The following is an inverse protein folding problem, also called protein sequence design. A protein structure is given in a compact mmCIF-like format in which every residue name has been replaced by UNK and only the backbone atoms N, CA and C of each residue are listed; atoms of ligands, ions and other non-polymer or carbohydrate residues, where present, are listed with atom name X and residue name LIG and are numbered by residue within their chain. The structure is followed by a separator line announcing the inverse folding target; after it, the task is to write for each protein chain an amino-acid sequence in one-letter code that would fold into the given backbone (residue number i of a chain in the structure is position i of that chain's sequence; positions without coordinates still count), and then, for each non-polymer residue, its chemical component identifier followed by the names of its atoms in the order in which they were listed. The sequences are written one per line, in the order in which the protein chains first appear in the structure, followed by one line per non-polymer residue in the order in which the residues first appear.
data_IF_132674167099
#
_entry.id   IF_132674167099
#
_cell.length_a   1.000
_cell.length_b   1.000
_cell.length_c   1.000
_cell.angle_alpha   90.00
_cell.angle_beta   90.00
_cell.angle_gamma   90.00
#
_symmetry.space_group_name_H-M   'P 1'
#
loop_
_entity.id
_entity.type
_entity.pdbx_description
1 polymer ?
#
# COMPACT_ATOMS: atom_id res chain seq x y z
N UNK A 1 -1.07 -12.97 10.65
CA UNK A 1 -1.26 -12.62 12.28
C UNK A 1 -0.81 -13.39 13.77
N UNK A 2 -0.88 -14.88 13.06
CA UNK A 2 -0.56 -15.72 14.14
C UNK A 2 0.81 -15.72 14.54
N UNK A 3 1.51 -15.86 13.71
CA UNK A 3 3.16 -15.03 13.90
C UNK A 3 3.91 -14.26 13.62
N UNK A 4 4.14 -12.94 14.65
CA UNK A 4 4.29 -11.70 13.74
C UNK A 4 5.89 -11.77 14.00
N UNK A 5 5.91 -12.25 12.85
CA UNK A 5 7.84 -12.51 12.59
C UNK A 5 7.90 -11.39 11.72
N UNK A 6 7.29 -10.38 11.32
CA UNK A 6 7.61 -9.00 10.89
C UNK A 6 6.60 -8.19 11.33
N UNK A 7 6.80 -6.64 11.10
CA UNK A 7 5.67 -5.77 11.52
C UNK A 7 5.10 -5.64 10.71
N UNK A 8 3.28 -5.51 11.33
CA UNK A 8 2.54 -5.11 10.26
C UNK A 8 1.68 -4.26 10.19
N UNK A 9 1.97 -3.39 9.14
CA UNK A 9 1.35 -2.24 8.91
C UNK A 9 1.45 -1.96 7.37
N UNK A 10 1.15 -0.08 7.32
CA UNK A 10 0.61 0.15 5.39
C UNK A 10 1.91 0.61 5.27
N UNK A 11 2.14 1.15 4.11
CA UNK A 11 2.89 1.79 2.88
C UNK A 11 2.77 3.23 3.29
N UNK A 12 3.82 3.94 4.03
CA UNK A 12 4.09 5.02 4.24
C UNK A 12 4.44 5.60 2.92
N UNK A 13 4.00 6.99 1.97
CA UNK A 13 4.42 7.44 1.20
C UNK A 13 4.85 9.18 1.15
N UNK A 14 5.47 9.27 0.55
CA UNK A 14 5.65 10.98 0.46
C UNK A 14 5.69 10.99 -1.24
N UNK A 15 4.76 11.47 -1.90
CA UNK A 15 4.68 11.08 -3.56
C UNK A 15 4.28 12.77 -3.77
N UNK A 16 4.97 13.14 -4.93
CA UNK A 16 5.03 14.90 -5.52
C UNK A 16 5.25 15.49 -3.74
N UNK A 17 5.06 15.41 -2.83
CA UNK A 17 5.05 16.39 -1.95
C UNK A 17 3.98 16.16 -0.87
N UNK A 18 2.94 14.60 -1.63
CA UNK A 18 2.13 14.60 -0.22
C UNK A 18 2.70 13.46 0.36
N UNK A 19 2.08 13.71 1.54
CA UNK A 19 2.68 12.27 2.91
C UNK A 19 1.10 11.53 2.78
N UNK A 20 1.03 10.29 2.91
CA UNK A 20 -0.01 9.18 2.48
C UNK A 20 0.50 8.27 3.14
N UNK A 21 -0.39 7.45 3.84
CA UNK A 21 -0.46 5.66 4.21
C UNK A 21 -1.24 4.84 3.68
N UNK A 22 -1.04 3.88 2.87
CA UNK A 22 -1.90 2.45 2.59
C UNK A 22 -1.90 1.56 3.31
N UNK A 23 -3.37 1.45 3.60
CA UNK A 23 -3.50 -0.03 4.48
C UNK A 23 -2.93 -0.02 5.84
N UNK A 24 -3.17 1.01 6.97
CA UNK A 24 -3.01 1.41 8.26
C UNK A 24 -3.52 -0.05 9.20
N UNK A 25 -2.64 -1.13 8.90
CA UNK A 25 -2.91 -2.13 9.33
C UNK A 25 -2.27 -2.29 11.20
N UNK A 26 -2.21 -3.36 11.77
CA UNK A 26 -2.25 -3.56 13.42
C UNK A 26 -0.28 -2.63 13.76
N UNK A 27 -0.32 -1.87 14.56
CA UNK A 27 0.79 -1.02 14.81
C UNK A 27 1.59 0.16 13.95
N UNK A 28 0.37 -0.19 12.97
CA UNK A 28 0.68 1.18 12.07
C UNK A 28 1.53 2.46 12.78
N UNK A 29 0.52 2.72 13.79
CA UNK A 29 1.06 4.29 13.82
C UNK A 29 1.54 4.08 15.29
N UNK A 30 2.18 3.23 15.75
CA UNK A 30 3.33 3.14 16.42
C UNK A 30 4.97 2.56 15.75
N UNK A 31 4.35 2.13 14.53
CA UNK A 31 6.17 2.26 13.75
C UNK A 31 6.24 3.29 13.12
N UNK A 32 5.42 3.95 12.49
CA UNK A 32 5.58 5.25 12.47
C UNK A 32 5.91 6.55 12.98
N UNK A 33 5.59 6.30 14.22
CA UNK A 33 6.42 7.13 15.63
C UNK A 33 7.75 6.75 16.07
N UNK A 34 7.90 5.41 15.83
CA UNK A 34 9.29 4.91 16.51
C UNK A 34 10.19 4.34 14.98
N UNK A 35 9.89 4.48 13.45
CA UNK A 35 10.69 4.84 12.49
C UNK A 35 12.30 5.93 12.74
N UNK A 36 13.24 5.59 11.87
CA UNK A 36 14.10 6.12 11.83
C UNK A 36 14.57 6.86 11.01
N UNK A 37 14.55 8.33 10.46
CA UNK A 37 13.89 9.75 11.19
C UNK A 37 12.32 8.70 11.64
N UNK A 38 11.93 9.53 12.51
CA UNK A 38 10.40 9.12 12.82
C UNK A 38 9.30 9.81 11.80
N UNK A 39 8.90 9.09 11.10
CA UNK A 39 7.40 9.49 10.67
C UNK A 39 6.52 10.09 11.26
N UNK A 40 5.94 11.61 10.81
CA UNK A 40 5.03 12.25 11.68
C UNK A 40 3.68 12.33 11.03
N UNK A 41 2.90 11.04 11.57
CA UNK A 41 1.72 10.79 11.49
C UNK A 41 0.58 12.61 11.44
N UNK A 42 1.00 13.30 12.01
CA UNK A 42 0.69 14.70 11.56
C UNK A 42 0.32 15.31 10.33
N UNK A 43 1.08 15.17 9.86
CA UNK A 43 1.76 15.27 8.22
C UNK A 43 0.68 14.57 7.16
N UNK A 44 0.39 13.66 7.78
CA UNK A 44 -0.66 12.71 6.52
C UNK A 44 -1.18 13.91 6.23
N UNK A 45 -1.90 13.65 4.31
CA UNK A 45 -2.75 14.13 4.42
C UNK A 45 -3.87 13.20 3.26
N UNK A 46 -3.40 11.75 3.63
CA UNK A 46 -4.38 10.66 2.83
C UNK A 46 -4.35 9.35 3.49
N UNK A 47 -5.25 8.74 3.69
CA UNK A 47 -4.97 7.71 4.83
C UNK A 47 -6.02 6.73 3.37
N UNK A 48 -5.46 5.68 2.68
CA UNK A 48 -6.06 5.21 1.48
C UNK A 48 -6.27 3.47 2.18
N UNK A 49 -7.32 2.80 2.34
CA UNK A 49 -7.70 1.65 2.70
C UNK A 49 -8.10 0.80 1.18
N UNK A 50 -7.55 -0.45 0.93
CA UNK A 50 -7.54 -1.14 -0.02
C UNK A 50 -8.91 -2.00 0.29
N UNK A 51 -9.09 -3.05 1.67
CA UNK A 51 -10.52 -3.22 2.18
C UNK A 51 -10.11 -3.22 3.94
N UNK A 52 -11.39 -3.66 4.18
CA UNK A 52 -11.52 -3.73 5.37
C UNK A 52 -11.02 -5.24 6.43
N UNK A 53 -9.90 -5.76 6.11
CA UNK A 53 -9.98 -7.04 7.12
C UNK A 53 -8.72 -6.40 7.98
N UNK A 54 -8.40 -6.92 9.16
CA UNK A 54 -8.18 -6.34 10.04
C UNK A 54 -6.35 -5.95 10.17
N UNK A 55 -5.77 -6.83 9.40
CA UNK A 55 -4.43 -6.58 8.55
C UNK A 55 -3.92 -5.65 8.06
N UNK A 56 -5.62 -4.63 7.30
CA UNK A 56 -5.21 -4.17 6.57
C UNK A 56 -5.64 -2.58 7.63
N UNK A 57 -6.63 -2.77 8.32
CA UNK A 57 -7.71 -1.33 8.87
C UNK A 57 -7.58 -1.19 10.05
N UNK A 58 -6.86 -2.26 11.19
CA UNK A 58 -6.89 -2.30 12.70
C UNK A 58 -6.79 -0.89 13.45
N UNK A 59 -5.48 0.39 12.35
CA UNK A 59 -5.04 1.26 13.17
C UNK A 59 -5.39 2.22 12.00
N UNK A 60 -6.76 2.48 11.26
CA UNK A 60 -7.36 3.17 10.37
C UNK A 60 -7.94 4.41 11.37
N UNK A 61 -8.66 4.66 12.35
CA UNK A 61 -9.02 5.24 13.45
C UNK A 61 -7.96 6.04 14.01
N UNK A 62 -7.20 5.25 14.64
CA UNK A 62 -5.75 5.97 15.57
C UNK A 62 -4.74 6.71 14.37
N UNK A 63 -4.77 6.40 13.42
CA UNK A 63 -3.80 7.47 12.40
C UNK A 63 -4.61 8.64 11.61
N UNK A 64 -5.95 8.20 11.78
CA UNK A 64 -6.92 9.58 11.74
C UNK A 64 -6.83 10.27 12.38
N UNK A 65 -7.14 10.19 13.97
CA UNK A 65 -7.09 10.79 14.93
C UNK A 65 -5.31 11.30 15.07
N UNK A 66 -4.46 10.68 14.80
CA UNK A 66 -3.05 11.52 14.82
C UNK A 66 -2.77 12.34 13.44
N UNK A 67 -3.50 12.27 12.33
CA UNK A 67 -3.31 12.91 11.09
C UNK A 67 -3.75 14.30 11.77
N UNK A 68 -4.91 14.17 12.68
CA UNK A 68 -5.86 15.42 12.90
C UNK A 68 -5.51 15.69 14.27
N UNK A 69 -3.91 15.67 14.92
CA UNK A 69 -3.96 16.07 15.87
C UNK A 69 -5.08 16.39 17.04
N UNK A 70 -5.58 14.72 17.36
CA UNK A 70 -5.97 14.52 18.05
C UNK A 70 -7.54 14.73 18.09
N UNK A 71 -8.23 15.42 16.45
CA UNK A 71 -9.43 15.75 16.07
C UNK A 71 -9.19 17.24 16.50
N UNK A 72 -9.05 18.17 16.82
CA UNK A 72 -8.30 19.49 17.06
C UNK A 72 -8.43 20.54 15.34
N UNK A 73 -7.63 19.53 14.96
CA UNK A 73 -7.22 20.17 13.25
C UNK A 73 -7.94 19.09 12.41
N UNK A 74 -9.44 19.68 11.32
CA UNK A 74 -10.09 19.19 10.67
C UNK A 74 -9.30 19.68 9.37
N UNK A 75 -8.44 18.01 8.91
CA UNK A 75 -7.14 17.89 7.81
C UNK A 75 -7.06 16.34 7.28
N UNK A 76 -6.46 16.43 6.08
CA UNK A 76 -6.85 15.22 5.56
C UNK A 76 -7.62 14.76 4.98
N UNK A 77 -7.79 13.50 4.23
CA UNK A 77 -8.75 12.69 3.92
C UNK A 77 -8.78 11.09 4.21
N UNK A 78 -9.82 10.31 4.07
CA UNK A 78 -9.34 8.94 4.90
C UNK A 78 -10.39 8.10 3.12
N UNK A 79 -10.17 7.78 2.23
CA UNK A 79 -10.58 6.91 0.85
C UNK A 79 -10.62 5.48 1.38
N UNK A 80 -12.07 4.68 1.21
CA UNK A 80 -11.62 3.73 1.65
C UNK A 80 -13.11 2.84 0.52
N UNK A 81 -12.86 1.88 0.79
CA UNK A 81 -14.49 0.84 0.02
C UNK A 81 -15.48 1.37 1.12
N UNK A 82 -17.13 1.31 0.69
CA UNK A 82 -18.34 1.52 0.54
C UNK A 82 -18.39 0.82 2.09
N UNK A 83 -18.01 -0.74 1.95
CA UNK A 83 -18.60 -1.85 3.07
C UNK A 83 -17.71 -1.77 4.54
N UNK A 84 -16.14 -0.58 4.22
CA UNK A 84 -15.46 -0.17 5.03
C UNK A 84 -15.81 1.38 5.80
N UNK A 85 -16.60 1.89 5.19
CA UNK A 85 -17.04 3.04 5.71
C UNK A 85 -18.89 2.77 6.24
N UNK A 86 -19.86 2.05 5.69
CA UNK A 86 -20.94 1.73 6.17
C UNK A 86 -21.39 0.43 5.98
N UNK A 87 -22.55 -0.03 6.57
CA UNK A 87 -23.29 -1.43 6.66
C UNK A 87 -22.74 -2.01 7.94
N UNK A 88 -22.68 -3.41 8.26
CA UNK A 88 -22.85 -4.43 9.35
C UNK A 88 -21.71 -4.07 10.18
N UNK A 89 -20.59 -3.75 9.59
CA UNK A 89 -18.79 -3.74 9.83
C UNK A 89 -18.21 -2.66 9.34
N UNK A 90 -18.49 -1.22 9.40
CA UNK A 90 -17.64 -0.54 9.05
C UNK A 90 -16.06 -0.13 10.19
N UNK A 91 -15.49 0.24 9.10
CA UNK A 91 -14.02 0.02 9.93
C UNK A 91 -14.01 1.87 10.57
N UNK A 92 -14.01 2.56 9.84
CA UNK A 92 -14.27 3.48 9.95
C UNK A 92 -14.93 4.16 11.29
N UNK A 93 -14.88 4.43 12.14
CA UNK A 93 -15.63 5.32 13.57
C UNK A 93 -16.09 6.28 13.27
N UNK A 94 -17.54 6.48 13.36
CA UNK A 94 -17.98 7.42 13.07
C UNK A 94 -17.95 8.69 13.18
N UNK A 95 -17.29 9.07 14.93
CA UNK A 95 -16.67 10.49 15.25
C UNK A 95 -15.78 10.43 14.61
N UNK A 96 -14.11 9.56 13.98
CA UNK A 96 -13.16 9.96 13.87
C UNK A 96 -13.72 10.42 12.12
N UNK A 97 -14.90 9.77 11.68
CA UNK A 97 -15.06 10.10 10.16
C UNK A 97 -15.56 11.51 10.30
N UNK A 98 -16.04 12.09 11.51
CA UNK A 98 -16.47 13.51 11.84
C UNK A 98 -15.15 14.80 12.19
N UNK A 99 -14.05 13.92 12.08
CA UNK A 99 -12.88 14.96 13.16
C UNK A 99 -11.98 15.32 11.34
N UNK A 100 -12.20 14.14 10.54
CA UNK A 100 -10.86 14.23 9.01
C UNK A 100 -11.88 15.40 8.32
N UNK A 101 -10.85 15.95 7.00
CA UNK A 101 -11.17 17.04 6.16
C UNK A 101 -12.18 16.12 5.59
N UNK A 102 -12.21 15.35 4.45
CA UNK A 102 -12.84 14.50 3.71
C UNK A 102 -12.69 12.88 4.14
N UNK A 103 -13.83 12.18 3.89
CA UNK A 103 -14.23 10.46 3.94
C UNK A 103 -14.54 10.24 1.98
N UNK A 104 -14.10 9.64 1.37
CA UNK A 104 -14.20 9.60 -0.08
C UNK A 104 -13.96 7.77 0.09
N UNK A 105 -15.32 7.77 -0.95
CA UNK A 105 -15.59 6.31 -1.21
C UNK A 105 -15.14 6.26 -2.59
N UNK A 106 -14.17 4.89 -2.35
CA UNK A 106 -13.24 4.50 -3.74
C UNK A 106 -14.40 3.45 -4.40
N UNK A 107 -14.09 3.99 -5.94
CA UNK A 107 -14.72 3.45 -7.14
C UNK A 107 -14.04 3.21 -8.00
N UNK A 108 -14.22 1.90 -8.84
CA UNK A 108 -13.77 1.84 -9.87
C UNK A 108 -13.12 2.78 -10.99
N UNK A 109 -12.04 2.81 -11.16
CA UNK A 109 -11.83 3.98 -12.31
C UNK A 109 -12.10 5.73 -11.86
N UNK A 110 -12.35 5.91 -10.98
CA UNK A 110 -13.03 6.66 -10.40
C UNK A 110 -11.57 7.72 -9.83
N UNK A 111 -11.38 8.47 -10.59
CA UNK A 111 -9.77 9.54 -10.06
C UNK A 111 -10.12 10.63 -8.94
N UNK A 112 -9.57 10.17 -8.28
CA UNK A 112 -9.76 11.56 -6.40
C UNK A 112 -8.53 12.55 -6.59
N UNK A 113 -8.81 13.36 -6.69
CA UNK A 113 -7.60 14.48 -6.07
C UNK A 113 -7.43 14.48 -4.43
N UNK A 114 -6.22 14.21 -4.14
CA UNK A 114 -5.83 13.97 -3.06
C UNK A 114 -5.11 15.27 -2.97
N UNK A 115 -4.84 16.42 -3.02
CA UNK A 115 -4.24 17.40 -3.27
C UNK A 115 -2.94 17.68 -4.14
N UNK A 116 -2.29 18.56 -4.20
CA UNK A 116 -0.31 18.72 -4.19
C UNK A 116 -0.76 18.20 -5.89
N UNK A 117 -1.41 18.21 -6.58
CA UNK A 117 -1.34 17.60 -7.97
C UNK A 117 -1.27 16.07 -8.19
N UNK A 118 -1.23 15.25 -6.96
CA UNK A 118 -1.77 14.05 -6.79
C UNK A 118 -3.01 13.36 -7.02
N UNK A 119 -3.00 12.39 -7.68
CA UNK A 119 -4.28 11.87 -7.93
C UNK A 119 -4.24 10.11 -7.77
N UNK A 120 -5.17 9.74 -7.11
CA UNK A 120 -5.43 8.22 -6.95
C UNK A 120 -6.25 7.78 -7.59
N UNK A 121 -6.47 6.28 -8.20
CA UNK A 121 -7.41 5.94 -9.22
C UNK A 121 -7.69 4.22 -8.36
N UNK A 122 -8.87 4.35 -8.05
CA UNK A 122 -8.84 2.90 -7.48
C UNK A 122 -9.14 2.07 -8.80
N UNK A 123 -8.53 1.00 -8.50
CA UNK A 123 -9.00 -0.24 -9.64
C UNK A 123 -9.44 -1.68 -8.72
N UNK A 124 -10.60 -2.02 -9.00
CA UNK A 124 -11.04 -3.05 -8.34
C UNK A 124 -10.53 -4.40 -8.47
N UNK A 125 -10.74 -5.21 -7.48
CA UNK A 125 -9.93 -6.15 -6.58
C UNK A 125 -10.81 -7.55 -6.66
N UNK A 126 -10.35 -8.49 -6.41
CA UNK A 126 -11.55 -9.73 -5.59
C UNK A 126 -11.06 -10.46 -4.43
N UNK A 127 -11.33 -10.17 -3.42
CA UNK A 127 -10.99 -10.82 -2.23
C UNK A 127 -12.38 -11.28 -1.14
N UNK A 128 -11.85 -12.12 -0.57
CA UNK A 128 -12.81 -13.17 0.23
C UNK A 128 -14.15 -12.08 0.57
N UNK A 129 -14.71 -12.04 -1.00
CA UNK A 129 -16.09 -11.11 -0.51
C UNK A 129 -16.57 -10.06 -0.25
N UNK A 130 -15.49 -9.31 0.41
CA UNK A 130 -15.22 -7.91 0.90
C UNK A 130 -14.90 -6.79 -0.64
N UNK A 131 -15.32 -5.81 -0.49
CA UNK A 131 -15.12 -4.88 -1.30
C UNK A 131 -13.48 -4.29 -1.24
N UNK A 132 -12.74 -4.74 -2.69
CA UNK A 132 -11.28 -4.27 -2.56
C UNK A 132 -11.16 -3.77 -3.37
N UNK A 133 -9.79 -2.76 -2.97
CA UNK A 133 -9.21 -2.22 -3.91
C UNK A 133 -7.50 -1.62 -4.29
N UNK A 134 -6.80 -2.09 -5.46
CA UNK A 134 -5.77 -1.36 -5.65
C UNK A 134 -5.73 -0.14 -5.61
N UNK A 135 -5.01 1.08 -5.79
CA UNK A 135 -4.39 2.06 -6.26
C UNK A 135 -3.41 2.51 -7.11
N UNK A 136 -3.81 3.43 -8.15
CA UNK A 136 -3.47 4.10 -9.60
C UNK A 136 -2.32 5.65 -9.02
N UNK A 137 -1.08 5.63 -8.53
CA UNK A 137 -1.19 6.87 -8.37
C UNK A 137 -0.56 8.06 -9.24
N UNK A 138 -0.72 9.01 -9.59
CA UNK A 138 -0.02 9.95 -10.53
C UNK A 138 -0.14 11.69 -10.06
N UNK A 139 1.10 12.11 -10.79
CA UNK A 139 1.39 13.53 -10.77
C UNK A 139 2.23 13.24 -11.99
N UNK A 140 1.74 14.54 -12.72
CA UNK A 140 2.61 15.07 -13.80
C UNK A 140 4.00 14.97 -13.25
N UNK A 141 5.10 14.65 -14.21
CA UNK A 141 6.44 15.07 -13.95
C UNK A 141 6.97 13.43 -12.97
N UNK A 142 6.07 13.25 -12.55
CA UNK A 142 6.67 11.66 -11.72
C UNK A 142 6.20 10.25 -12.10
N UNK A 143 7.44 9.15 -11.64
CA UNK A 143 6.88 7.59 -12.28
C UNK A 143 5.09 7.43 -11.95
N UNK A 144 4.60 6.83 -12.55
CA UNK A 144 3.16 6.48 -11.94
C UNK A 144 3.76 5.11 -11.01
N UNK A 145 2.91 5.17 -9.90
CA UNK A 145 2.86 3.73 -8.86
C UNK A 145 2.09 3.02 -8.64
N UNK A 146 1.69 2.07 -8.92
CA UNK A 146 0.73 0.94 -8.89
C UNK A 146 1.00 0.35 -7.60
N UNK A 147 -0.73 0.41 -6.57
CA UNK A 147 -0.77 -0.68 -5.96
C UNK A 147 -1.53 -1.66 -5.76
N UNK A 148 -0.92 -3.02 -6.14
CA UNK A 148 -2.03 -4.17 -6.40
C UNK A 148 -1.70 -4.87 -4.73
N UNK A 149 -3.27 -4.57 -4.25
CA UNK A 149 -3.52 -4.67 -2.71
C UNK A 149 -3.79 -6.84 -3.19
N UNK A 150 -4.14 -7.53 -1.62
CA UNK A 150 -5.25 -8.77 -1.83
C UNK A 150 -5.78 -8.83 -3.01
N UNK A 151 -5.82 -9.69 -3.78
CA UNK A 151 -6.72 -10.31 -5.17
C UNK A 151 -6.04 -11.65 -5.37
N UNK A 152 -7.14 -12.58 -6.18
CA UNK A 152 -7.05 -13.55 -6.88
C UNK A 152 -6.60 -12.69 -8.13
N UNK A 153 -5.81 -13.62 -9.10
CA UNK A 153 -5.31 -13.21 -10.03
C UNK A 153 -6.25 -12.71 -10.98
N UNK A 154 -6.48 -11.55 -11.93
CA UNK A 154 -7.41 -10.89 -12.63
C UNK A 154 -6.57 -10.43 -14.04
N UNK A 155 -7.63 -10.76 -14.96
CA UNK A 155 -7.10 -10.67 -16.18
C UNK A 155 -7.12 -9.04 -16.77
N UNK A 156 -7.89 -8.10 -16.17
CA UNK A 156 -7.68 -6.87 -16.04
C UNK A 156 -6.68 -5.82 -15.79
N UNK A 157 -5.76 -6.88 -14.29
CA UNK A 157 -4.77 -5.97 -13.72
C UNK A 157 -3.96 -4.94 -14.94
N UNK A 158 -3.22 -6.37 -15.83
CA UNK A 158 -2.94 -6.06 -16.65
C UNK A 158 -2.75 -5.13 -17.38
N UNK A 159 -3.71 -4.59 -18.05
CA UNK A 159 -4.18 -3.68 -18.90
C UNK A 159 -4.25 -2.26 -17.99
N UNK A 160 -5.17 -2.30 -16.74
CA UNK A 160 -5.34 -1.08 -15.81
C UNK A 160 -4.00 -0.63 -15.26
N UNK A 161 -3.04 -1.50 -14.72
CA UNK A 161 -1.70 -1.59 -14.56
C UNK A 161 -0.83 -0.97 -15.58
N UNK A 162 -0.77 -1.06 -16.53
CA UNK A 162 0.14 -1.09 -17.85
C UNK A 162 0.92 0.06 -18.03
N UNK A 163 0.40 1.52 -17.35
CA UNK A 163 1.73 2.60 -17.35
C UNK A 163 2.56 2.80 -15.98
N UNK A 164 2.21 1.79 -14.82
CA UNK A 164 3.28 1.67 -13.55
C UNK A 164 4.28 1.66 -13.78
N UNK A 165 4.99 2.11 -13.92
CA UNK A 165 6.64 1.92 -13.96
C UNK A 165 7.26 1.56 -12.37
N UNK A 166 6.13 1.79 -11.52
CA UNK A 166 6.68 0.97 -10.16
C UNK A 166 5.83 0.20 -9.85
N UNK A 167 5.28 -0.86 -8.90
CA UNK A 167 4.28 -1.69 -8.58
C UNK A 167 4.69 -2.27 -7.04
N UNK A 168 3.96 -2.25 -6.24
CA UNK A 168 3.67 -2.46 -4.80
C UNK A 168 2.92 -3.99 -5.20
N UNK A 169 3.02 -5.27 -4.51
CA UNK A 169 2.54 -5.94 -5.54
C UNK A 169 2.41 -6.96 -3.97
N UNK A 170 0.81 -7.37 -3.45
CA UNK A 170 0.50 -8.42 -2.44
C UNK A 170 1.15 -9.54 -3.04
N UNK A 171 1.77 -10.47 -2.38
CA UNK A 171 1.94 -12.29 -2.50
C UNK A 171 2.20 -12.77 -1.38
N UNK A 172 1.18 -13.24 -1.55
CA UNK A 172 0.89 -14.38 -0.39
C UNK A 172 1.80 -15.87 -0.05
N UNK A 173 1.75 -16.39 -1.05
CA UNK A 173 1.88 -17.39 -1.15
C UNK A 173 2.99 -18.26 -2.36
N UNK A 174 3.58 -18.98 -2.12
CA UNK A 174 5.06 -19.23 -2.87
C UNK A 174 4.61 -20.20 -4.46
N UNK A 175 3.16 -21.22 -4.12
CA UNK A 175 2.73 -21.25 -5.15
C UNK A 175 1.15 -21.09 -5.22
N UNK A 176 0.44 -21.37 -6.79
CA UNK A 176 -1.43 -21.22 -6.73
C UNK A 176 -1.90 -21.93 -5.73
N UNK A 177 -3.31 -21.29 -5.42
CA UNK A 177 -3.87 -21.70 -4.28
C UNK A 177 -5.30 -20.96 -5.01
N UNK A 178 -6.12 -22.03 -5.95
CA UNK A 178 -6.88 -21.67 -6.85
C UNK A 178 -8.22 -21.27 -5.60
N UNK A 179 -8.26 -21.58 -4.42
CA UNK A 179 -9.27 -21.47 -3.56
C UNK A 179 -9.21 -20.36 -2.72
N UNK A 180 -8.36 -19.70 -2.58
CA UNK A 180 -7.96 -18.24 -2.16
C UNK A 180 -7.74 -17.00 -2.73
N UNK A 181 -8.29 -16.18 -2.24
CA UNK A 181 -8.51 -15.08 -3.27
C UNK A 181 -7.06 -13.99 -2.91
N UNK A 182 -6.14 -14.81 -3.26
CA UNK A 182 -4.61 -13.76 -2.82
C UNK A 182 -3.88 -14.39 -4.09
N UNK A 183 -2.60 -13.42 -4.42
CA UNK A 183 -1.82 -14.06 -5.64
C UNK A 183 -0.55 -15.26 -4.59
N UNK A 184 -0.24 -16.00 -5.79
CA UNK A 184 1.41 -16.82 -5.63
C UNK A 184 2.45 -15.82 -6.33
N UNK A 185 3.77 -16.59 -5.81
CA UNK A 185 4.68 -16.00 -6.61
C UNK A 185 4.91 -16.27 -8.33
N UNK A 186 3.90 -17.33 -8.44
CA UNK A 186 3.46 -17.74 -10.20
C UNK A 186 2.74 -16.79 -10.77
N UNK A 187 1.84 -16.61 -9.54
CA UNK A 187 0.64 -15.58 -10.19
C UNK A 187 0.95 -14.26 -10.49
N UNK A 188 2.10 -13.67 -9.54
CA UNK A 188 2.85 -12.40 -9.71
C UNK A 188 3.76 -12.12 -11.09
N UNK A 189 4.66 -13.86 -10.75
CA UNK A 189 5.48 -13.52 -12.71
C UNK A 189 4.87 -13.56 -13.21
N UNK A 190 3.40 -14.19 -13.80
CA UNK A 190 2.68 -13.98 -14.75
C UNK A 190 2.43 -12.82 -15.44
N UNK A 191 2.24 -11.88 -14.43
CA UNK A 191 1.30 -10.55 -14.13
C UNK A 191 2.50 -9.74 -14.82
N UNK A 192 3.69 -9.48 -13.44
CA UNK A 192 4.55 -8.86 -14.39
C UNK A 192 5.35 -9.05 -15.42
N UNK A 193 5.15 -10.28 -15.91
CA UNK A 193 5.71 -10.32 -17.50
C UNK A 193 4.42 -9.89 -18.21
N UNK A 194 3.40 -9.73 -18.03
CA UNK A 194 2.51 -8.51 -19.03
C UNK A 194 2.64 -6.77 -18.97
N UNK A 195 2.99 -6.52 -17.64
CA UNK A 195 3.05 -5.35 -16.95
C UNK A 195 4.20 -4.67 -17.21
N UNK A 196 5.69 -5.36 -17.40
CA UNK A 196 6.93 -4.65 -17.06
C UNK A 196 7.33 -3.45 -16.36
N UNK A 197 6.85 -3.78 -15.47
CA UNK A 197 7.28 -2.08 -14.52
C UNK A 197 8.92 -2.75 -14.55
N UNK A 198 9.47 -1.26 -14.50
CA UNK A 198 10.92 -1.32 -13.63
C UNK A 198 11.51 -1.87 -12.50
N UNK A 199 10.47 -1.41 -11.54
CA UNK A 199 10.72 -2.47 -10.18
C UNK A 199 9.62 -3.02 -9.70
N UNK A 200 9.31 -4.15 -9.28
CA UNK A 200 7.94 -4.68 -8.25
C UNK A 200 8.27 -4.82 -7.50
N UNK A 201 7.57 -4.65 -6.09
CA UNK A 201 7.99 -4.80 -4.66
C UNK A 201 7.14 -5.99 -4.22
N UNK A 202 7.02 -7.27 -4.31
CA UNK A 202 6.26 -8.09 -3.51
C UNK A 202 6.24 -7.60 -1.66
N UNK A 203 5.30 -7.85 -0.97
CA UNK A 203 4.83 -7.29 0.31
C UNK A 203 3.63 -8.49 0.29
N UNK A 204 3.30 -8.63 1.54
CA UNK A 204 2.19 -9.17 2.40
C UNK A 204 2.41 -11.21 2.23
N UNK A 205 3.86 -10.96 2.61
CA UNK A 205 3.83 -12.35 2.31
C UNK A 205 3.41 -13.31 3.38
N UNK A 206 3.47 -14.31 3.06
CA UNK A 206 2.90 -15.55 4.03
C UNK A 206 3.86 -16.01 5.01
N UNK A 207 3.76 -16.61 5.82
CA UNK A 207 4.95 -17.39 7.06
C UNK A 207 5.98 -18.59 6.11
N UNK A 208 5.30 -18.77 5.47
CA UNK A 208 6.02 -20.11 4.59
C UNK A 208 6.92 -19.07 3.65
N UNK A 209 6.26 -17.94 3.35
CA UNK A 209 7.65 -17.30 2.30
C UNK A 209 8.58 -16.65 3.07
N UNK A 210 8.28 -16.08 4.12
CA UNK A 210 9.03 -15.60 5.39
C UNK A 210 10.54 -16.43 5.85
N UNK A 211 9.79 -17.57 6.23
CA UNK A 211 10.59 -18.44 6.53
C UNK A 211 11.46 -19.36 5.38
N UNK A 212 11.29 -18.92 4.26
CA UNK A 212 11.66 -19.72 3.38
C UNK A 212 12.75 -18.62 2.76
N UNK A 213 13.10 -17.52 3.19
CA UNK A 213 13.56 -16.48 2.33
C UNK A 213 13.12 -15.62 1.13
N UNK A 214 12.12 -14.64 1.70
CA UNK A 214 11.90 -14.11 0.36
C UNK A 214 12.54 -13.80 -0.79
N UNK A 215 13.63 -13.38 -0.30
CA UNK A 215 14.25 -12.54 -1.65
C UNK A 215 14.64 -13.96 -2.89
N UNK A 216 14.46 -14.72 -2.82
CA UNK A 216 15.02 -16.05 -3.68
C UNK A 216 13.47 -16.46 -4.71
N UNK A 217 12.48 -15.56 -4.10
CA UNK A 217 10.84 -15.46 -4.64
C UNK A 217 11.29 -14.27 -5.37
N UNK A 218 11.73 -13.36 -5.17
CA UNK A 218 11.89 -12.28 -5.73
C UNK A 218 12.88 -12.39 -6.83
N UNK A 219 13.59 -13.20 -6.45
CA UNK A 219 15.14 -13.45 -7.39
C UNK A 219 14.18 -14.38 -8.49
N UNK A 220 13.03 -15.47 -8.71
CA UNK A 220 12.77 -16.27 -9.07
C UNK A 220 11.82 -15.43 -10.31
N UNK A 221 11.22 -14.39 -10.18
CA UNK A 221 10.26 -13.65 -11.21
C UNK A 221 10.80 -12.05 -11.48
N UNK A 222 12.12 -11.98 -11.46
CA UNK A 222 12.77 -10.76 -11.73
C UNK A 222 12.68 -11.79 -13.37
N UNK A 223 12.83 -10.39 -14.16
CA UNK A 223 13.52 -10.30 -15.50
C UNK A 223 14.60 -9.68 -15.76
N UNK A 224 14.99 -9.47 -17.02
CA UNK A 224 15.98 -8.22 -17.56
C UNK A 224 15.27 -6.79 -17.61
N UNK A 225 13.72 -7.07 -17.67
CA UNK A 225 12.99 -5.66 -17.84
C UNK A 225 12.26 -5.61 -16.44
N UNK A 226 12.36 -5.66 -15.65
CA UNK A 226 11.87 -5.49 -14.07
C UNK A 226 12.70 -6.23 -13.18
N UNK A 227 13.22 -5.46 -12.19
CA UNK A 227 13.64 -5.92 -11.52
C UNK A 227 12.61 -6.29 -9.76
N UNK A 228 12.52 -7.31 -9.39
CA UNK A 228 11.78 -7.92 -8.37
C UNK A 228 12.35 -7.59 -7.00
N UNK A 229 11.75 -6.74 -6.63
CA UNK A 229 12.20 -7.04 -4.35
C UNK A 229 11.41 -7.46 -3.70
N UNK A 230 11.91 -8.33 -2.84
CA UNK A 230 11.40 -8.68 -1.26
C UNK A 230 11.13 -7.57 -0.35
N UNK A 231 10.12 -6.69 -0.22
CA UNK A 231 10.08 -5.88 0.88
C UNK A 231 10.31 -6.68 2.55
N UNK A 232 10.91 -5.76 3.16
CA UNK A 232 11.11 -5.93 4.17
C UNK A 232 10.75 -4.71 5.26
N UNK A 233 10.91 -4.78 7.02
CA UNK A 233 10.39 -3.87 7.32
C UNK A 233 11.38 -3.08 7.38
N UNK A 234 10.82 -1.57 7.49
CA UNK A 234 11.71 -0.22 7.48
C UNK A 234 12.47 -0.20 6.15
N UNK A 235 11.84 -0.89 5.11
CA UNK A 235 12.45 -0.58 3.58
C UNK A 235 12.18 0.94 3.28
N UNK A 236 12.88 1.74 2.46
CA UNK A 236 12.75 2.78 2.03
C UNK A 236 12.94 2.66 0.62
N UNK A 237 12.05 2.89 -0.41
CA UNK A 237 12.52 3.12 -1.78
C UNK A 237 12.18 4.19 -2.85
N UNK A 238 13.11 4.99 -3.12
CA UNK A 238 13.16 6.17 -3.76
C UNK A 238 12.46 6.07 -5.30
N UNK A 239 11.05 6.83 -5.09
CA UNK A 239 10.47 6.53 -6.42
C UNK A 239 11.33 6.81 -7.69
N UNK A 240 12.01 8.23 -7.73
CA UNK A 240 12.67 8.36 -8.99
C UNK A 240 14.02 7.65 -8.93
N UNK A 241 14.68 7.11 -8.36
CA UNK A 241 16.05 6.43 -8.69
C UNK A 241 15.43 5.00 -8.50
N UNK A 242 14.40 4.85 -8.05
CA UNK A 242 14.48 2.94 -7.82
C UNK A 242 14.83 1.92 -6.88
N UNK A 243 15.41 2.96 -6.70
CA UNK A 243 16.78 1.87 -5.23
C UNK A 243 16.12 2.04 -3.92
N UNK A 244 16.20 0.56 -3.78
CA UNK A 244 16.17 -0.07 -2.00
C UNK A 244 17.14 0.14 -1.12
N UNK A 245 16.50 0.77 0.03
CA UNK A 245 17.37 1.15 1.47
C UNK A 245 16.82 0.35 2.62
N UNK A 246 17.77 -0.23 3.44
CA UNK A 246 17.46 -1.30 4.46
C UNK A 246 17.33 0.03 5.72
N UNK A 247 18.67 0.64 5.79
CA UNK A 247 18.23 1.91 6.78
C UNK A 247 18.63 3.19 5.91
N UNK A 248 18.00 4.22 6.73
CA UNK A 248 18.07 5.51 6.36
C UNK A 248 19.66 5.50 6.77
N UNK A 249 20.34 5.99 5.98
CA UNK A 249 22.04 6.81 5.89
C UNK A 249 21.15 8.24 5.97
N UNK A 250 21.07 8.83 7.16
CA UNK A 250 21.04 10.32 7.29
C UNK A 250 22.05 10.62 6.34
N UNK A 251 21.21 12.28 5.31
CA UNK A 251 21.65 12.32 4.69
C UNK A 251 20.66 12.68 3.27
N UNK A 252 19.92 12.01 3.06
CA UNK A 252 18.94 11.94 1.93
C UNK A 252 18.16 13.07 1.81
N UNK A 253 17.98 14.54 0.88
CA UNK A 253 16.85 15.24 1.55
C UNK A 253 16.09 15.02 0.34
N UNK A 254 16.14 14.36 -0.71
CA UNK A 254 15.32 13.85 -2.11
C UNK A 254 13.58 13.80 -1.60
N UNK A 255 12.94 14.34 -2.26
CA UNK A 255 11.63 14.30 -1.45
C UNK A 255 10.29 13.42 -2.18
N UNK A 256 11.36 12.43 -1.83
CA UNK A 256 9.81 10.94 -3.36
C UNK A 256 10.37 9.37 -2.17
N UNK A 257 9.98 9.77 -1.30
CA UNK A 257 10.34 8.35 -0.44
C UNK A 257 9.17 7.56 -0.33
N UNK A 258 9.25 6.30 -0.09
CA UNK A 258 7.75 4.89 0.02
C UNK A 258 8.57 3.91 1.42
N UNK A 259 8.29 4.46 2.32
CA UNK A 259 8.30 3.91 3.32
C UNK A 259 7.40 2.14 3.68
N UNK A 260 8.13 1.42 4.43
CA UNK A 260 7.12 -0.09 4.07
C UNK A 260 7.25 -0.53 5.09
N UNK A 261 6.43 -0.25 6.61
CA UNK A 261 6.27 -1.03 7.07
C UNK A 261 5.44 -2.34 7.33
N UNK A 262 5.96 -3.57 7.22
CA UNK A 262 5.67 -4.66 6.58
C UNK A 262 4.84 -5.60 7.54
#
# INVERSE_FOLDING_TARGET
MLKQLRKTGGIWFTYGGLNGVVDPGPGSLYHMCSATPPLDPHKLRAIMLTHRHLDHSTDINVTAEAMTGGGFEKQGMVVLPEDSAFGSGPVLLKYIAQKVGAVVIAEDGRRIDLGMGVTAEPVMHIHHGVDCFGYIFRKNGLRTWGVISDTRPLEHLAERYSECSFISLNVTFPNKKPRLDHMSVEDAGELLQKLHPKVALITHMGVIMIEAGPEKFAKMISTPQTRVIAGQDDMIINLDTLIAYSEIKTGCTDSSFLSIDG
#
